data_IF_444112837485
#
_entry.id   IF_444112837485
#
_cell.length_a   1.000
_cell.length_b   1.000
_cell.length_c   1.000
_cell.angle_alpha   90.00
_cell.angle_beta   90.00
_cell.angle_gamma   90.00
#
_symmetry.space_group_name_H-M   'P 1'
#
loop_
_entity.id
_entity.type
_entity.pdbx_description
1 polymer ?
#
# COMPACT_ATOMS: atom_id res chain seq x y z
N UNK A 1 -3.41 -19.25 -26.11
CA UNK A 1 -2.26 -19.06 -24.77
C UNK A 1 -2.04 -17.55 -25.11
N UNK A 2 -1.50 -16.61 -24.68
CA UNK A 2 -1.45 -15.79 -24.57
C UNK A 2 0.24 -15.36 -24.74
N UNK A 3 0.45 -14.36 -25.87
CA UNK A 3 1.75 -14.80 -26.46
C UNK A 3 1.71 -12.97 -27.10
N UNK A 4 0.92 -12.38 -26.99
CA UNK A 4 1.20 -10.98 -27.65
C UNK A 4 0.06 -9.94 -26.37
N UNK A 5 1.00 -9.48 -25.92
CA UNK A 5 0.24 -8.09 -24.49
C UNK A 5 -0.41 -6.50 -25.75
N UNK A 6 0.12 -6.68 -26.69
CA UNK A 6 -0.43 -5.70 -27.66
C UNK A 6 -1.37 -6.30 -29.09
N UNK A 7 -2.25 -7.38 -28.19
CA UNK A 7 -3.63 -7.96 -29.27
C UNK A 7 -4.39 -8.30 -27.97
N UNK A 8 -5.21 -6.85 -27.80
CA UNK A 8 -6.34 -6.62 -26.71
C UNK A 8 -7.14 -8.00 -26.46
N UNK A 9 -7.64 -8.63 -27.77
CA UNK A 9 -8.60 -9.89 -28.31
C UNK A 9 -7.89 -10.94 -27.20
N UNK A 10 -6.15 -11.25 -27.59
CA UNK A 10 -5.87 -11.85 -27.27
C UNK A 10 -5.83 -12.57 -26.08
N UNK A 11 -5.33 -11.03 -25.32
CA UNK A 11 -5.21 -11.01 -23.68
C UNK A 11 -6.42 -11.63 -22.82
N UNK A 12 -7.79 -11.44 -23.79
CA UNK A 12 -8.71 -11.23 -22.82
C UNK A 12 -9.55 -12.73 -23.12
N UNK A 13 -9.25 -13.57 -24.75
CA UNK A 13 -9.94 -14.34 -24.79
C UNK A 13 -9.38 -15.70 -24.83
N UNK A 14 -7.80 -15.67 -24.25
CA UNK A 14 -6.47 -16.98 -24.74
C UNK A 14 -5.89 -17.16 -23.15
N UNK A 15 -5.61 -18.48 -22.92
CA UNK A 15 -5.39 -19.46 -21.91
C UNK A 15 -4.03 -18.22 -20.78
N UNK A 16 -4.34 -17.50 -20.36
CA UNK A 16 -3.08 -16.52 -19.16
C UNK A 16 -2.00 -17.98 -19.09
N UNK A 17 -1.13 -18.52 -19.40
CA UNK A 17 -0.19 -19.40 -18.74
C UNK A 17 -0.98 -20.57 -18.94
N UNK A 18 -1.73 -21.20 -19.43
CA UNK A 18 -2.23 -22.53 -19.69
C UNK A 18 -3.29 -22.18 -18.86
N UNK A 19 -3.58 -21.79 -17.80
CA UNK A 19 -4.93 -21.53 -17.03
C UNK A 19 -6.29 -21.36 -18.37
N UNK A 20 -7.28 -22.17 -17.92
CA UNK A 20 -8.39 -22.51 -18.68
C UNK A 20 -9.55 -21.37 -18.54
N UNK A 21 -9.51 -20.26 -19.39
CA UNK A 21 -10.15 -19.06 -19.61
C UNK A 21 -11.53 -19.15 -20.00
N UNK A 22 -12.76 -18.89 -18.59
CA UNK A 22 -14.04 -18.55 -18.57
C UNK A 22 -14.65 -18.03 -19.75
N UNK A 23 -15.89 -17.99 -20.12
CA UNK A 23 -16.39 -16.95 -21.06
C UNK A 23 -17.02 -16.46 -20.52
N UNK A 24 -16.64 -15.09 -19.51
CA UNK A 24 -17.98 -14.59 -19.04
C UNK A 24 -18.99 -13.69 -19.96
N UNK A 25 -18.72 -13.62 -21.02
CA UNK A 25 -20.03 -13.20 -22.16
C UNK A 25 -20.99 -14.45 -22.21
N UNK A 26 -20.42 -15.39 -21.93
CA UNK A 26 -21.46 -16.55 -21.30
C UNK A 26 -22.70 -16.04 -20.21
N UNK A 27 -24.07 -16.30 -20.58
CA UNK A 27 -24.94 -15.59 -19.22
C UNK A 27 -24.56 -16.78 -17.80
N UNK A 28 -24.72 -18.49 -18.56
CA UNK A 28 -25.13 -19.37 -17.48
C UNK A 28 -23.24 -18.87 -17.00
N UNK A 29 -22.45 -18.36 -17.25
CA UNK A 29 -20.73 -18.88 -16.27
C UNK A 29 -21.05 -17.47 -15.78
N UNK A 30 -21.58 -16.33 -16.59
CA UNK A 30 -22.29 -14.92 -15.32
C UNK A 30 -22.94 -15.33 -13.67
N UNK A 31 -23.70 -16.11 -14.14
CA UNK A 31 -24.79 -16.47 -13.18
C UNK A 31 -24.04 -17.17 -12.12
N UNK A 32 -23.19 -18.36 -12.43
CA UNK A 32 -22.37 -18.78 -11.33
C UNK A 32 -21.24 -18.05 -10.77
N UNK A 33 -21.11 -16.57 -11.51
CA UNK A 33 -19.96 -16.03 -10.57
C UNK A 33 -20.79 -14.62 -9.60
N UNK A 34 -21.60 -14.73 -10.34
CA UNK A 34 -22.99 -13.84 -9.73
C UNK A 34 -23.38 -14.38 -8.09
N UNK A 35 -23.66 -15.69 -8.40
CA UNK A 35 -24.06 -16.49 -7.46
C UNK A 35 -22.97 -16.77 -6.55
N UNK A 36 -21.91 -17.27 -6.31
CA UNK A 36 -20.61 -17.33 -5.46
C UNK A 36 -20.62 -15.99 -5.05
N UNK A 37 -20.68 -15.00 -5.91
CA UNK A 37 -20.30 -13.44 -5.26
C UNK A 37 -21.34 -12.60 -4.22
N UNK A 38 -22.22 -13.16 -4.36
CA UNK A 38 -23.59 -12.99 -3.81
C UNK A 38 -23.75 -13.49 -2.64
N UNK A 39 -23.61 -15.06 -2.47
CA UNK A 39 -22.80 -15.77 -1.55
C UNK A 39 -22.05 -15.25 -0.35
N UNK A 40 -20.66 -14.98 -0.74
CA UNK A 40 -19.91 -13.88 0.26
C UNK A 40 -20.25 -12.94 0.25
N UNK A 41 -20.85 -12.11 -0.04
CA UNK A 41 -21.84 -10.88 0.28
C UNK A 41 -22.71 -11.10 1.46
N UNK A 42 -23.39 -12.23 1.06
CA UNK A 42 -24.45 -12.58 2.37
C UNK A 42 -24.08 -12.91 4.02
N UNK A 43 -22.21 -13.66 3.71
CA UNK A 43 -21.65 -13.87 4.50
C UNK A 43 -20.67 -12.52 5.17
N UNK A 44 -21.08 -11.30 4.60
CA UNK A 44 -20.62 -10.21 5.46
C UNK A 44 -19.17 -9.70 4.77
N UNK A 45 -19.08 -10.23 3.73
CA UNK A 45 -17.56 -9.41 2.64
C UNK A 45 -18.10 -8.31 2.52
N UNK A 46 -17.38 -7.48 2.70
CA UNK A 46 -16.83 -5.81 2.22
C UNK A 46 -17.08 -5.46 0.56
N UNK A 47 -16.39 -6.61 0.39
CA UNK A 47 -16.10 -6.18 -1.12
C UNK A 47 -14.67 -7.55 -1.91
N UNK A 48 -14.51 -7.31 -2.84
CA UNK A 48 -13.55 -8.49 -3.52
C UNK A 48 -12.30 -7.68 -4.16
N UNK A 49 -11.07 -8.40 -4.42
CA UNK A 49 -10.25 -8.16 -5.25
C UNK A 49 -10.05 -8.81 -6.41
N UNK A 50 -10.92 -8.42 -7.79
CA UNK A 50 -10.67 -9.14 -9.10
C UNK A 50 -9.95 -9.33 -9.22
N UNK A 51 -9.29 -11.12 -9.31
CA UNK A 51 -7.89 -11.41 -9.88
C UNK A 51 -7.70 -11.07 -11.39
N UNK A 52 -6.21 -11.16 -11.97
CA UNK A 52 -6.63 -11.61 -13.39
C UNK A 52 -7.40 -10.30 -14.22
N UNK A 53 -7.86 -9.20 -13.61
CA UNK A 53 -8.96 -8.50 -14.44
C UNK A 53 -8.32 -7.37 -15.69
N UNK A 54 -7.35 -7.59 -15.74
CA UNK A 54 -6.55 -7.09 -17.18
C UNK A 54 -7.05 -8.05 -18.55
N UNK A 55 -7.21 -9.23 -17.90
CA UNK A 55 -7.87 -10.68 -18.94
C UNK A 55 -9.30 -10.64 -18.92
N UNK A 56 -10.15 -9.68 -18.40
CA UNK A 56 -11.70 -9.68 -18.69
C UNK A 56 -12.02 -8.55 -19.38
N UNK A 57 -13.09 -8.45 -20.48
CA UNK A 57 -13.65 -8.05 -20.85
C UNK A 57 -14.29 -6.68 -19.61
N UNK A 58 -13.97 -5.16 -19.98
CA UNK A 58 -14.69 -4.45 -18.89
C UNK A 58 -16.58 -4.67 -19.12
N UNK A 59 -17.23 -4.89 -20.24
CA UNK A 59 -18.42 -5.17 -20.18
C UNK A 59 -18.98 -6.16 -19.47
N UNK A 60 -17.79 -7.27 -19.75
CA UNK A 60 -18.33 -8.95 -18.84
C UNK A 60 -18.56 -8.47 -17.20
N UNK A 61 -17.11 -7.71 -17.07
CA UNK A 61 -17.44 -7.32 -15.66
C UNK A 61 -18.14 -6.61 -15.13
N UNK A 62 -18.96 -5.36 -15.75
CA UNK A 62 -19.66 -4.32 -15.60
C UNK A 62 -21.01 -5.38 -15.14
N UNK A 63 -21.53 -5.93 -16.27
CA UNK A 63 -22.86 -7.21 -16.22
C UNK A 63 -22.93 -7.88 -14.99
N UNK A 64 -21.42 -8.43 -14.76
CA UNK A 64 -21.06 -9.37 -13.27
C UNK A 64 -21.49 -8.28 -12.12
N UNK A 65 -21.05 -7.15 -12.01
CA UNK A 65 -20.92 -6.40 -11.20
C UNK A 65 -22.30 -5.49 -10.84
N UNK A 66 -22.73 -5.14 -11.71
CA UNK A 66 -24.08 -4.57 -11.71
C UNK A 66 -24.94 -5.69 -11.63
N UNK A 67 -24.80 -6.64 -11.35
CA UNK A 67 -25.84 -7.67 -10.42
C UNK A 67 -25.47 -8.06 -9.45
N UNK A 68 -24.21 -7.86 -8.58
CA UNK A 68 -24.25 -8.09 -7.07
C UNK A 68 -25.60 -7.13 -5.98
N UNK A 69 -25.52 -8.36 -5.29
CA UNK A 69 -26.26 -7.92 -4.18
C UNK A 69 -25.55 -6.78 -3.30
N UNK A 70 -26.47 -5.84 -2.64
CA UNK A 70 -26.09 -4.83 -1.74
C UNK A 70 -25.13 -5.34 -0.73
N UNK A 71 -24.66 -4.93 0.38
CA UNK A 71 -24.00 -5.31 1.28
C UNK A 71 -25.11 -5.71 2.57
N UNK A 72 -24.64 -6.79 3.32
CA UNK A 72 -25.51 -7.25 4.29
C UNK A 72 -25.62 -5.99 5.63
N UNK A 73 -27.00 -5.77 5.58
CA UNK A 73 -26.92 -4.61 6.72
C UNK A 73 -26.75 -5.43 8.10
N UNK A 74 -26.72 -6.95 8.08
CA UNK A 74 -26.49 -7.87 9.38
C UNK A 74 -24.96 -7.90 10.07
N UNK A 75 -24.26 -7.66 8.73
CA UNK A 75 -23.05 -7.19 9.18
C UNK A 75 -22.50 -5.81 9.45
N UNK A 76 -23.75 -4.97 9.75
CA UNK A 76 -23.08 -3.25 10.22
C UNK A 76 -22.75 -2.39 8.77
N UNK A 77 -23.29 -2.69 7.60
CA UNK A 77 -23.01 -1.92 7.06
C UNK A 77 -24.39 -1.20 6.67
N UNK A 78 -24.57 0.21 5.83
CA UNK A 78 -25.47 0.62 5.73
C UNK A 78 -26.43 -0.05 4.61
N UNK A 79 -27.66 0.52 4.64
CA UNK A 79 -28.64 0.20 3.66
C UNK A 79 -27.90 0.41 2.13
N UNK A 80 -28.06 -0.14 1.04
CA UNK A 80 -27.77 0.24 -0.10
C UNK A 80 -26.12 0.32 -0.04
N UNK A 81 -25.07 -0.31 0.71
CA UNK A 81 -23.66 -0.17 0.45
C UNK A 81 -23.35 -1.17 -0.65
N UNK A 82 -22.69 -0.99 -1.66
CA UNK A 82 -22.49 -1.73 -2.51
C UNK A 82 -20.49 -2.21 -2.23
N UNK A 83 -20.66 -3.60 -2.34
CA UNK A 83 -19.54 -3.98 -2.31
C UNK A 83 -18.20 -3.19 -3.32
N UNK A 84 -17.11 -2.94 -2.52
CA UNK A 84 -15.76 -2.27 -2.50
C UNK A 84 -14.94 -3.30 -3.58
N UNK A 85 -15.10 -3.09 -5.02
CA UNK A 85 -14.31 -3.64 -6.44
C UNK A 85 -12.93 -2.62 -6.45
N UNK A 86 -11.87 -3.61 -6.36
CA UNK A 86 -11.04 -3.49 -6.74
C UNK A 86 -10.30 -4.34 -7.91
N UNK A 87 -9.50 -3.93 -8.91
CA UNK A 87 -9.22 -4.94 -9.99
C UNK A 87 -8.21 -5.30 -10.15
N UNK A 88 -7.38 -6.24 -10.40
CA UNK A 88 -5.99 -6.14 -10.92
C UNK A 88 -6.17 -6.21 -11.80
N UNK A 89 -5.23 -4.92 -12.43
CA UNK A 89 -4.68 -4.76 -13.72
C UNK A 89 -3.25 -4.14 -13.67
N UNK A 90 -2.45 -5.02 -14.29
CA UNK A 90 -1.13 -4.43 -14.18
C UNK A 90 -0.56 -3.43 -15.85
N UNK A 91 -0.83 -2.35 -15.46
CA UNK A 91 -0.40 -1.10 -16.54
C UNK A 91 0.49 -0.58 -16.15
N UNK A 92 1.62 -1.36 -17.03
CA UNK A 92 2.88 -0.23 -16.94
C UNK A 92 3.44 0.54 -18.30
N UNK A 93 2.26 0.63 -18.76
CA UNK A 93 2.33 1.38 -20.15
C UNK A 93 2.65 0.74 -21.06
N UNK A 94 2.65 0.98 -22.64
CA UNK A 94 3.45 0.32 -23.90
C UNK A 94 2.64 -1.12 -24.41
N UNK A 95 1.28 -0.74 -23.80
CA UNK A 95 0.37 -2.21 -24.04
C UNK A 95 -0.59 -1.97 -24.54
N UNK A 96 -1.64 -2.65 -25.19
CA UNK A 96 -3.00 -2.42 -26.08
C UNK A 96 -4.14 -2.34 -24.91
N UNK A 97 -4.02 -2.88 -23.62
CA UNK A 97 -4.65 -2.44 -22.86
C UNK A 97 -4.16 -1.29 -21.49
N UNK A 98 -4.86 -0.31 -21.24
CA UNK A 98 -5.06 0.69 -20.55
C UNK A 98 -5.97 -0.01 -18.80
N UNK A 99 -5.30 0.64 -17.52
CA UNK A 99 -6.44 0.59 -16.63
C UNK A 99 -7.08 1.70 -16.23
N UNK A 100 -7.66 2.63 -17.34
CA UNK A 100 -8.49 3.43 -17.75
C UNK A 100 -9.96 2.54 -18.29
N UNK A 101 -9.59 1.40 -18.58
CA UNK A 101 -11.13 1.09 -19.04
C UNK A 101 -11.64 0.64 -18.02
N UNK A 102 -11.14 0.04 -16.80
CA UNK A 102 -11.35 -0.75 -15.87
C UNK A 102 -12.13 0.85 -14.12
N UNK A 103 -11.36 1.78 -14.40
CA UNK A 103 -11.58 2.75 -13.37
C UNK A 103 -13.10 3.12 -13.26
N UNK A 104 -13.99 3.21 -14.34
CA UNK A 104 -15.53 3.31 -14.14
C UNK A 104 -16.20 2.11 -13.77
N UNK A 105 -15.43 0.93 -13.31
CA UNK A 105 -15.99 0.03 -12.67
C UNK A 105 -15.84 -0.18 -10.84
N UNK A 106 -14.79 0.12 -10.85
CA UNK A 106 -14.45 0.37 -9.60
C UNK A 106 -13.19 0.89 -9.10
N UNK A 107 -11.79 0.80 -8.29
CA UNK A 107 -10.88 0.32 -7.86
C UNK A 107 -10.08 -0.17 -8.84
N UNK A 108 -8.71 0.32 -9.34
CA UNK A 108 -7.25 -0.85 -9.88
C UNK A 108 -6.29 -0.63 -8.52
N UNK A 109 -5.51 -2.17 -9.14
CA UNK A 109 -4.42 -1.90 -8.61
C UNK A 109 -3.14 -1.06 -9.17
N UNK A 110 -2.61 0.10 -8.36
CA UNK A 110 -1.64 0.76 -9.42
C UNK A 110 -0.07 0.63 -9.00
N UNK A 111 0.27 -0.39 -10.49
CA UNK A 111 1.46 -1.23 -10.04
C UNK A 111 2.50 -0.50 -10.25
N UNK A 112 1.87 0.96 -11.39
CA UNK A 112 2.93 1.91 -11.48
C UNK A 112 3.86 2.78 -9.83
N UNK A 113 2.70 2.66 -9.00
CA UNK A 113 3.13 3.10 -7.48
C UNK A 113 3.97 2.29 -6.87
N UNK A 114 4.04 0.77 -6.94
CA UNK A 114 5.24 -0.04 -6.29
C UNK A 114 6.30 -0.04 -7.01
N UNK A 115 6.25 -0.25 -8.33
CA UNK A 115 7.56 0.34 -9.50
C UNK A 115 8.23 1.54 -9.24
N UNK A 116 7.36 2.38 -8.93
CA UNK A 116 8.41 3.76 -8.98
C UNK A 116 9.01 4.32 -7.42
N UNK A 117 7.92 3.58 -6.23
CA UNK A 117 8.22 3.96 -5.08
C UNK A 117 9.43 3.31 -4.64
N UNK A 118 9.67 1.82 -5.07
CA UNK A 118 10.71 1.17 -5.21
C UNK A 118 12.14 1.75 -5.72
N UNK A 119 12.24 2.14 -6.85
CA UNK A 119 12.96 3.30 -7.56
C UNK A 119 13.97 4.10 -6.95
N UNK A 120 12.53 5.22 -6.43
CA UNK A 120 12.51 5.98 -5.65
C UNK A 120 13.83 5.73 -4.20
N UNK A 121 13.06 4.50 -3.27
CA UNK A 121 13.52 4.49 -2.19
C UNK A 121 15.15 3.29 -2.44
N UNK A 122 15.29 2.99 -3.64
CA UNK A 122 16.56 2.30 -3.75
C UNK A 122 17.41 3.16 -4.01
N UNK A 123 17.29 4.40 -4.39
CA UNK A 123 18.14 5.83 -4.85
C UNK A 123 18.79 5.84 -6.73
N UNK A 124 17.96 5.37 -7.22
CA UNK A 124 17.24 4.85 -8.21
C UNK A 124 16.83 5.83 -9.27
N UNK A 125 16.23 6.58 -7.99
CA UNK A 125 15.44 8.16 -8.64
C UNK A 125 15.86 8.95 -6.84
N UNK A 126 15.32 10.29 -6.97
CA UNK A 126 15.57 11.08 -5.70
C UNK A 126 14.06 11.07 -4.74
N UNK A 127 14.36 11.39 -3.64
CA UNK A 127 13.09 11.74 -2.90
C UNK A 127 12.03 13.13 -3.20
N UNK A 128 13.61 14.43 -3.54
CA UNK A 128 12.62 15.70 -3.96
C UNK A 128 11.89 15.46 -5.29
N UNK A 129 11.67 14.44 -5.94
CA UNK A 129 10.59 14.50 -7.09
C UNK A 129 9.28 14.17 -6.84
N UNK A 130 9.48 13.79 -5.20
CA UNK A 130 8.02 13.28 -4.82
C UNK A 130 6.78 14.43 -4.07
N UNK A 131 7.38 15.37 -4.54
CA UNK A 131 6.92 16.70 -3.98
C UNK A 131 5.43 16.90 -5.33
N UNK A 132 5.24 16.26 -6.06
CA UNK A 132 4.37 15.92 -7.11
C UNK A 132 3.51 14.34 -7.09
N UNK A 133 3.57 13.61 -6.27
CA UNK A 133 3.83 11.80 -6.25
C UNK A 133 2.24 11.91 -6.21
N UNK A 134 1.80 11.21 -7.43
CA UNK A 134 0.43 11.09 -8.22
C UNK A 134 0.24 10.97 -9.44
N UNK A 135 -0.73 11.66 -9.84
CA UNK A 135 -1.08 11.74 -11.48
C UNK A 135 -0.31 12.15 -11.80
N UNK A 136 0.33 13.09 -11.93
CA UNK A 136 1.79 13.45 -12.99
C UNK A 136 2.57 12.27 -12.89
N UNK A 137 2.80 11.36 -11.95
CA UNK A 137 3.60 10.00 -12.25
C UNK A 137 3.40 8.97 -13.19
N UNK A 138 2.02 9.42 -14.07
CA UNK A 138 1.36 8.56 -14.61
C UNK A 138 0.34 7.74 -14.01
N UNK A 139 0.06 7.73 -12.61
CA UNK A 139 -1.13 6.98 -11.79
C UNK A 139 -2.39 7.66 -12.17
N UNK A 140 -3.29 6.35 -11.78
CA UNK A 140 -4.72 6.94 -11.98
C UNK A 140 -4.90 7.49 -11.19
N UNK A 141 -6.33 8.13 -11.27
CA UNK A 141 -7.15 9.19 -10.22
C UNK A 141 -7.24 8.17 -8.68
N UNK A 142 -6.59 9.34 -7.66
CA UNK A 142 -6.21 9.00 -6.19
C UNK A 142 -7.89 8.15 -5.47
N UNK A 143 -8.96 8.45 -6.30
CA UNK A 143 -10.05 7.81 -5.60
C UNK A 143 -10.51 6.11 -6.41
N UNK A 144 -9.58 6.16 -7.66
CA UNK A 144 -9.21 4.95 -8.37
C UNK A 144 -8.02 4.00 -7.45
N UNK A 145 -7.20 4.13 -6.83
CA UNK A 145 -6.01 3.64 -6.85
C UNK A 145 -6.27 2.53 -5.79
N UNK A 146 -5.66 1.31 -5.65
CA UNK A 146 -5.19 1.06 -4.23
C UNK A 146 -3.81 0.50 -4.18
N UNK A 147 -3.53 1.95 -3.31
CA UNK A 147 -1.88 1.43 -3.98
C UNK A 147 -0.70 0.48 -2.80
N UNK A 148 0.19 -0.02 -3.17
CA UNK A 148 1.13 -0.65 -2.31
C UNK A 148 2.59 -0.71 -2.52
N UNK A 149 3.55 -0.96 -1.63
CA UNK A 149 4.94 -1.63 -1.76
C UNK A 149 4.99 -2.51 -2.55
N UNK A 150 4.53 -3.38 -2.41
CA UNK A 150 4.64 -4.45 -2.89
C UNK A 150 3.31 -5.70 -2.50
N UNK A 151 3.36 -6.72 -3.26
CA UNK A 151 1.96 -7.50 -3.23
C UNK A 151 2.37 -9.11 -3.20
N UNK A 152 1.84 -9.91 -3.16
CA UNK A 152 2.23 -11.68 -3.39
C UNK A 152 2.85 -11.65 -4.37
N UNK A 153 2.49 -11.13 -5.31
CA UNK A 153 3.22 -11.77 -6.60
C UNK A 153 4.86 -11.09 -6.77
N UNK A 154 4.58 -10.05 -6.50
CA UNK A 154 6.03 -8.94 -6.86
C UNK A 154 6.59 -8.98 -5.76
N UNK A 155 6.61 -9.23 -4.72
CA UNK A 155 7.64 -9.24 -3.87
C UNK A 155 8.13 -10.74 -4.04
N UNK A 156 8.04 -11.84 -5.13
CA UNK A 156 8.69 -12.93 -5.60
C UNK A 156 9.26 -12.45 -6.82
N UNK A 157 9.25 -11.51 -7.59
CA UNK A 157 10.04 -11.42 -8.58
C UNK A 157 8.83 -11.45 -9.85
N UNK A 158 7.30 -11.74 -9.41
CA UNK A 158 6.60 -12.15 -10.40
C UNK A 158 5.82 -11.16 -10.39
N UNK A 159 5.33 -10.82 -11.93
CA UNK A 159 4.76 -9.99 -12.63
C UNK A 159 5.44 -8.26 -12.19
N UNK A 160 4.39 -6.98 -12.04
CA UNK A 160 5.26 -5.95 -12.36
C UNK A 160 6.75 -5.30 -11.40
N UNK A 161 7.02 -4.54 -11.84
CA UNK A 161 8.14 -3.52 -10.83
C UNK A 161 9.62 -4.45 -10.65
N UNK A 162 9.65 -5.67 -11.36
CA UNK A 162 10.90 -6.18 -10.72
C UNK A 162 12.03 -6.63 -10.00
N UNK A 163 13.06 -5.91 -10.08
CA UNK A 163 14.02 -6.12 -9.04
C UNK A 163 13.73 -4.25 -8.41
N UNK A 164 13.16 -3.72 -8.56
CA UNK A 164 12.83 -2.46 -7.57
C UNK A 164 12.10 -2.60 -7.01
N UNK A 165 11.02 -3.38 -6.68
CA UNK A 165 10.04 -3.77 -5.85
C UNK A 165 10.97 -3.98 -4.59
N UNK A 166 10.76 -3.18 -3.22
CA UNK A 166 10.72 -3.87 -2.32
C UNK A 166 10.12 -4.36 -1.55
N UNK A 167 10.37 -5.24 -0.05
CA UNK A 167 9.69 -6.64 0.45
C UNK A 167 10.47 -5.89 1.93
N UNK A 168 10.01 -7.11 2.49
CA UNK A 168 10.22 -7.59 3.84
C UNK A 168 11.83 -8.02 4.33
N UNK A 169 12.44 -8.22 2.68
CA UNK A 169 13.96 -8.62 2.54
C UNK A 169 14.91 -7.41 2.72
N UNK A 170 14.54 -6.23 2.33
CA UNK A 170 15.45 -5.18 2.33
C UNK A 170 14.71 -4.28 3.95
N UNK A 171 14.66 -4.36 4.75
CA UNK A 171 13.65 -3.38 5.34
C UNK A 171 13.91 -2.49 5.72
N UNK A 172 15.13 -1.93 6.17
CA UNK A 172 15.10 -0.56 6.03
C UNK A 172 14.50 0.55 5.09
N UNK A 173 14.46 -0.23 3.29
CA UNK A 173 13.91 0.86 2.78
C UNK A 173 12.22 0.59 2.51
N UNK A 174 12.21 -0.70 3.06
CA UNK A 174 10.71 -1.00 2.89
C UNK A 174 10.19 -0.41 3.87
N UNK A 175 10.59 -0.21 5.49
CA UNK A 175 9.75 0.99 6.03
C UNK A 175 9.48 2.25 5.83
N UNK A 176 10.74 2.93 5.25
CA UNK A 176 10.66 4.05 4.49
C UNK A 176 9.92 4.31 3.53
N UNK A 177 9.49 3.59 2.31
CA UNK A 177 8.77 3.46 1.31
C UNK A 177 7.40 2.80 1.78
N UNK A 178 7.36 2.35 2.96
CA UNK A 178 5.46 1.81 3.38
C UNK A 178 5.18 3.16 4.50
N UNK A 179 6.18 3.90 5.33
CA UNK A 179 5.72 5.22 5.65
C UNK A 179 5.59 6.14 5.31
N UNK A 180 6.03 6.47 3.80
CA UNK A 180 5.68 7.29 2.24
C UNK A 180 4.30 7.12 2.10
N UNK A 181 4.03 5.68 2.16
CA UNK A 181 2.82 5.83 1.21
C UNK A 181 1.88 6.23 2.22
N UNK A 182 1.54 5.52 3.69
CA UNK A 182 0.84 5.60 4.72
C UNK A 182 0.56 7.21 5.28
N UNK A 183 1.83 7.91 5.08
CA UNK A 183 1.78 9.38 5.11
C UNK A 183 1.27 10.29 3.95
N UNK A 184 1.67 10.18 2.91
CA UNK A 184 0.63 10.49 1.52
C UNK A 184 -0.51 10.43 1.42
N UNK A 185 -1.57 10.98 1.16
CA UNK A 185 -2.97 11.29 0.64
C UNK A 185 -3.40 10.27 -0.28
N UNK A 186 -2.14 10.35 -1.81
CA UNK A 186 -3.29 9.21 -2.70
C UNK A 186 -3.05 7.76 -2.79
N UNK A 187 -4.44 7.42 -2.89
CA UNK A 187 -4.67 6.14 -3.04
C UNK A 187 -5.47 5.35 -1.57
N UNK A 188 -5.57 4.26 -1.85
CA UNK A 188 -6.08 3.67 -0.51
C UNK A 188 -5.15 2.64 -0.34
N UNK A 189 -4.42 2.49 0.36
CA UNK A 189 -3.00 1.65 0.73
C UNK A 189 -3.27 0.53 1.07
N UNK A 190 -2.72 -0.65 1.01
CA UNK A 190 -2.69 -2.02 0.87
C UNK A 190 -1.40 -2.16 1.53
N UNK A 191 -1.07 -2.18 3.12
CA UNK A 191 -0.05 -3.39 3.80
C UNK A 191 -0.32 -4.28 3.39
N UNK A 192 0.93 -5.04 3.13
CA UNK A 192 1.83 -6.77 2.80
C UNK A 192 1.88 -7.11 3.92
N UNK A 193 1.46 -8.04 4.17
CA UNK A 193 1.65 -9.32 5.27
C UNK A 193 1.95 -10.85 4.92
N UNK A 194 3.75 -11.28 4.87
CA UNK A 194 3.80 -12.15 4.12
C UNK A 194 4.60 -13.16 5.20
N UNK A 195 4.67 -14.36 4.62
CA UNK A 195 5.59 -15.51 5.68
C UNK A 195 6.90 -15.60 4.56
N UNK A 196 8.23 -16.39 5.28
CA UNK A 196 9.56 -16.00 4.63
C UNK A 196 9.55 -17.46 3.79
N UNK A 197 10.00 -16.41 2.39
CA UNK A 197 10.56 -17.76 1.46
C UNK A 197 11.85 -17.87 0.97
N UNK A 198 12.17 -18.73 0.39
CA UNK A 198 13.73 -18.44 -0.24
C UNK A 198 13.29 -19.19 -1.82
N UNK A 199 12.43 -19.79 -2.05
CA UNK A 199 12.21 -19.99 -3.30
C UNK A 199 10.68 -19.58 -3.53
N UNK A 200 10.35 -18.79 -5.15
CA UNK A 200 9.71 -17.88 -5.39
C UNK A 200 8.40 -18.76 -5.51
N UNK A 201 8.51 -20.01 -5.47
CA UNK A 201 7.14 -20.66 -5.35
C UNK A 201 6.61 -21.61 -4.40
N UNK A 202 7.31 -21.15 -3.33
CA UNK A 202 7.37 -21.49 -2.12
C UNK A 202 6.06 -21.15 -1.40
N UNK A 203 5.20 -21.95 -0.94
CA UNK A 203 3.81 -21.76 -0.03
C UNK A 203 4.35 -22.02 1.32
N UNK A 204 2.71 -21.00 1.90
CA UNK A 204 2.91 -20.97 3.53
C UNK A 204 3.49 -21.78 4.25
N UNK A 205 3.94 -21.33 5.72
CA UNK A 205 4.64 -22.45 6.44
C UNK A 205 3.53 -23.54 7.06
N UNK A 206 3.80 -24.36 6.55
CA UNK A 206 3.09 -25.75 6.98
C UNK A 206 3.53 -26.51 8.41
N UNK A 207 2.62 -26.96 9.13
CA UNK A 207 2.99 -28.21 10.11
C UNK A 207 3.63 -29.68 10.09
N UNK A 208 2.98 -29.87 8.68
CA UNK A 208 3.53 -31.14 8.36
C UNK A 208 3.41 -31.39 6.46
N UNK A 209 3.79 -30.25 5.84
CA UNK A 209 3.96 -30.52 4.46
C UNK A 209 2.30 -30.22 3.82
N UNK A 210 1.20 -30.30 4.46
CA UNK A 210 -0.29 -30.17 3.99
C UNK A 210 -0.66 -29.03 4.63
N UNK A 211 -0.76 -28.75 5.91
CA UNK A 211 -1.40 -27.88 6.97
C UNK A 211 -1.20 -26.58 7.20
N UNK A 212 -1.61 -25.38 6.95
CA UNK A 212 -0.89 -24.23 6.92
C UNK A 212 -0.91 -24.12 8.53
N UNK A 213 0.52 -23.95 9.08
CA UNK A 213 0.85 -23.62 10.26
C UNK A 213 0.48 -22.09 10.72
N UNK A 214 -0.04 -21.97 11.63
CA UNK A 214 -1.07 -20.68 12.28
C UNK A 214 0.70 -19.76 12.84
N UNK A 215 0.25 -18.74 12.81
CA UNK A 215 1.47 -17.80 13.41
C UNK A 215 1.56 -17.60 14.83
N UNK A 216 3.00 -17.64 14.65
CA UNK A 216 3.13 -17.71 16.67
C UNK A 216 3.51 -16.10 16.53
N UNK A 217 2.70 -16.05 18.26
CA UNK A 217 2.90 -14.20 18.24
C UNK A 217 3.81 -14.40 19.55
N UNK A 218 5.15 -13.69 19.72
CA UNK A 218 6.31 -13.10 20.57
C UNK A 218 5.56 -11.63 21.27
N UNK A 219 6.24 -12.00 22.69
CA UNK A 219 6.02 -11.07 23.59
C UNK A 219 6.51 -9.54 23.27
N UNK A 220 7.05 -9.68 22.32
CA UNK A 220 7.71 -8.00 21.88
C UNK A 220 6.67 -7.76 20.62
N UNK A 221 5.40 -8.56 20.65
CA UNK A 221 4.51 -8.26 19.53
C UNK A 221 4.78 -8.80 17.64
N UNK A 222 5.92 -9.45 18.00
CA UNK A 222 6.72 -10.11 16.24
C UNK A 222 6.17 -11.50 15.99
N UNK A 223 6.43 -11.50 15.13
CA UNK A 223 5.53 -12.92 14.55
C UNK A 223 7.23 -14.40 14.66
N UNK A 224 6.73 -15.01 14.73
CA UNK A 224 7.39 -16.50 14.45
C UNK A 224 6.80 -17.41 13.73
N UNK A 225 7.25 -18.85 13.24
CA UNK A 225 6.72 -19.98 12.68
C UNK A 225 6.97 -19.51 11.24
N UNK A 226 7.91 -18.86 10.60
CA UNK A 226 8.01 -18.62 9.33
C UNK A 226 7.01 -17.44 9.06
N UNK A 227 6.21 -16.61 9.70
CA UNK A 227 5.45 -15.55 9.54
C UNK A 227 6.41 -14.29 10.06
N UNK A 228 5.71 -14.01 8.49
CA UNK A 228 7.24 -12.11 8.70
C UNK A 228 6.31 -10.96 9.42
N UNK A 229 4.62 -10.98 9.58
CA UNK A 229 3.73 -10.08 10.00
C UNK A 229 4.46 -8.34 10.07
N UNK A 230 5.02 -8.31 8.76
CA UNK A 230 5.28 -6.72 8.33
C UNK A 230 4.00 -5.81 9.00
N UNK A 231 2.73 -5.63 9.06
CA UNK A 231 1.73 -5.19 9.37
C UNK A 231 1.94 -4.70 11.55
N UNK A 232 2.59 -5.81 11.84
CA UNK A 232 3.24 -5.60 13.39
C UNK A 232 4.30 -5.11 13.23
N UNK A 233 5.01 -4.41 13.09
CA UNK A 233 6.59 -4.06 13.08
C UNK A 233 6.00 -2.30 13.06
N UNK A 234 6.86 -2.54 14.60
CA UNK A 234 6.34 -0.55 14.75
C UNK A 234 5.69 0.32 13.99
N UNK A 235 7.35 0.86 13.26
CA UNK A 235 7.27 1.38 11.71
C UNK A 235 6.10 1.42 11.16
N UNK A 236 5.17 0.20 11.06
CA UNK A 236 4.01 0.54 9.96
C UNK A 236 2.77 0.53 10.93
N UNK A 237 2.36 -0.44 11.54
CA UNK A 237 1.14 -0.27 12.11
C UNK A 237 1.32 1.30 12.85
N UNK A 238 2.15 2.24 13.57
CA UNK A 238 2.36 3.45 14.06
C UNK A 238 1.73 4.17 12.77
N UNK A 239 2.31 3.97 11.51
CA UNK A 239 2.05 4.72 10.46
C UNK A 239 0.60 4.45 9.83
N UNK A 240 0.05 3.57 9.89
CA UNK A 240 -1.88 3.21 9.90
C UNK A 240 -2.31 3.95 10.85
N UNK A 241 -1.53 3.53 12.28
CA UNK A 241 -2.03 4.85 13.12
C UNK A 241 -2.06 6.49 13.27
N UNK A 242 -0.99 6.56 12.33
CA UNK A 242 -0.44 8.20 11.64
C UNK A 242 -1.20 8.44 10.89
N UNK A 243 -1.80 7.54 9.36
CA UNK A 243 -2.68 7.86 8.53
C UNK A 243 -4.13 7.82 9.36
N UNK A 244 -4.88 6.93 9.79
CA UNK A 244 -5.87 7.36 10.00
C UNK A 244 -6.25 8.96 11.57
N UNK A 245 -4.93 9.37 12.31
CA UNK A 245 -4.88 10.17 12.80
C UNK A 245 -4.89 11.66 11.81
N UNK A 246 -4.13 11.45 10.80
CA UNK A 246 -3.91 12.95 9.67
C UNK A 246 -5.20 12.60 9.09
N UNK A 247 -5.88 11.46 8.69
CA UNK A 247 -7.64 11.75 7.73
C UNK A 247 -7.02 12.32 6.30
N UNK A 248 -8.10 13.41 5.95
CA UNK A 248 -8.16 13.39 4.40
C UNK A 248 -7.35 14.83 4.73
N UNK A 249 -6.70 15.46 5.77
CA UNK A 249 -5.77 16.93 6.02
C UNK A 249 -4.74 16.56 4.30
N UNK A 250 -4.60 18.06 3.72
CA UNK A 250 -3.86 17.82 2.36
C UNK A 250 -1.89 18.21 3.05
N UNK A 251 -1.25 17.58 1.99
CA UNK A 251 -0.25 18.18 2.24
C UNK A 251 0.17 19.16 2.20
N UNK A 252 0.91 19.86 3.07
CA UNK A 252 1.36 21.08 3.53
C UNK A 252 2.79 21.18 4.15
N UNK A 253 3.37 22.41 3.73
CA UNK A 253 4.82 22.74 4.45
C UNK A 253 5.93 21.24 3.99
N UNK A 254 6.27 21.41 2.06
CA UNK A 254 7.06 20.45 1.79
C UNK A 254 8.56 21.12 1.85
N UNK A 255 9.30 20.55 2.26
CA UNK A 255 10.55 20.80 2.30
C UNK A 255 11.45 19.36 1.72
N UNK A 256 12.44 19.96 0.62
CA UNK A 256 13.25 19.14 0.40
C UNK A 256 14.80 20.04 0.38
N UNK A 257 16.32 19.21 0.68
CA UNK A 257 17.20 19.30 0.81
C UNK A 257 17.78 19.72 -0.82
N UNK A 258 16.82 19.19 -2.18
CA UNK A 258 17.42 19.01 -3.44
C UNK A 258 18.03 17.86 -3.54
N UNK A 259 18.09 16.61 -2.93
CA UNK A 259 18.32 15.25 -3.04
C UNK A 259 17.77 14.40 -2.41
N UNK A 260 17.95 13.40 -1.00
CA UNK A 260 17.14 12.50 -0.69
C UNK A 260 16.76 12.96 0.49
N UNK A 261 16.82 14.22 0.90
CA UNK A 261 15.73 14.37 2.54
C UNK A 261 14.78 15.25 2.19
N UNK A 262 14.01 14.70 2.58
CA UNK A 262 12.52 15.34 2.19
C UNK A 262 11.64 15.43 4.14
N UNK A 263 10.66 16.61 3.73
CA UNK A 263 9.73 16.21 5.07
C UNK A 263 8.57 17.15 4.57
N UNK A 264 7.08 16.76 5.02
CA UNK A 264 6.14 16.98 4.81
C UNK A 264 5.09 17.00 6.15
N UNK A 265 4.47 17.73 6.24
CA UNK A 265 3.01 17.55 7.12
C UNK A 265 1.51 17.13 6.45
N UNK A 266 0.89 16.95 7.27
CA UNK A 266 -0.83 16.64 6.87
C UNK A 266 -1.56 17.60 8.12
N UNK A 267 -1.70 18.36 7.27
CA UNK A 267 -2.39 19.77 7.95
C UNK A 267 -1.73 19.81 8.90
N UNK A 268 -2.60 20.20 10.06
CA UNK A 268 -1.81 20.34 11.51
C UNK A 268 -1.55 19.42 12.40
N UNK A 269 -1.81 18.21 12.05
CA UNK A 269 -2.36 16.88 12.50
C UNK A 269 -1.09 15.82 12.89
N UNK A 270 -0.29 15.65 11.45
CA UNK A 270 1.28 14.86 11.58
C UNK A 270 2.23 15.57 10.75
N UNK A 271 3.46 15.30 10.83
CA UNK A 271 4.72 15.81 10.20
C UNK A 271 5.03 14.27 10.17
N UNK A 272 5.98 14.46 8.66
CA UNK A 272 7.05 13.13 8.32
C UNK A 272 8.48 13.38 7.98
N UNK A 273 9.72 13.11 7.90
CA UNK A 273 10.49 13.45 7.32
C UNK A 273 11.21 12.33 7.18
N UNK A 274 12.43 12.34 6.32
CA UNK A 274 12.75 11.02 5.45
C UNK A 274 14.77 11.42 5.00
N UNK A 275 15.30 10.41 5.60
CA UNK A 275 16.80 10.39 5.36
C UNK A 275 17.05 9.79 4.36
N UNK A 276 17.72 9.40 3.31
CA UNK A 276 17.84 8.69 2.00
C UNK A 276 18.84 9.05 1.50
N UNK A 277 19.83 9.77 2.23
CA UNK A 277 21.03 10.51 1.37
C UNK A 277 22.24 9.56 2.49
N UNK A 278 23.45 9.58 2.07
CA UNK A 278 24.64 9.39 2.90
C UNK A 278 25.16 10.51 4.17
N UNK A 279 24.27 11.49 4.44
CA UNK A 279 24.47 12.18 5.39
C UNK A 279 23.92 12.22 6.27
N UNK A 280 23.88 13.24 7.59
CA UNK A 280 22.83 13.19 8.65
C UNK A 280 22.13 14.37 7.70
N UNK A 281 20.21 14.39 8.22
CA UNK A 281 19.28 15.36 8.21
C UNK A 281 19.50 15.99 9.47
N UNK A 282 20.25 17.42 9.99
CA UNK A 282 20.24 18.14 11.02
C UNK A 282 19.49 19.35 10.37
N UNK A 283 18.12 19.83 10.51
CA UNK A 283 17.58 21.08 9.79
C UNK A 283 16.51 21.40 10.66
N UNK A 284 16.67 22.62 11.18
CA UNK A 284 14.67 22.92 11.72
C UNK A 284 14.00 23.30 10.39
N UNK A 285 13.07 22.18 10.93
CA UNK A 285 12.14 22.21 9.58
C UNK A 285 10.66 22.89 9.95
N UNK A 286 9.58 23.71 9.60
CA UNK A 286 8.13 23.84 9.60
C UNK A 286 7.28 22.41 9.80
N UNK A 287 6.96 22.46 10.99
CA UNK A 287 5.93 20.88 11.42
C UNK A 287 4.78 21.35 10.85
N UNK A 288 4.08 22.06 11.20
CA UNK A 288 2.62 22.69 11.05
C UNK A 288 1.92 22.60 12.39
N UNK A 289 2.41 21.42 13.05
CA UNK A 289 2.42 20.91 14.37
C UNK A 289 1.96 22.41 15.53
N UNK A 290 0.89 22.18 16.16
CA UNK A 290 0.88 23.34 17.47
C UNK A 290 1.96 22.76 18.23
N UNK A 291 2.62 23.67 19.39
CA UNK A 291 3.73 23.55 20.12
C UNK A 291 3.77 22.67 21.37
N UNK A 292 4.79 21.80 21.65
CA UNK A 292 4.72 20.69 22.47
C UNK A 292 6.05 19.96 22.24
N UNK A 293 5.61 18.75 23.19
CA UNK A 293 6.91 17.13 23.29
C UNK A 293 6.15 16.31 22.46
N UNK A 294 6.05 15.82 21.44
CA UNK A 294 5.95 15.06 20.55
C UNK A 294 7.17 13.70 21.04
N UNK A 295 6.31 12.37 20.79
CA UNK A 295 6.75 11.13 20.52
C UNK A 295 7.08 10.81 18.83
N UNK A 296 8.15 10.23 18.51
CA UNK A 296 8.69 9.96 17.22
C UNK A 296 8.08 8.63 17.61
N UNK A 297 7.00 8.10 16.52
CA UNK A 297 6.44 6.72 16.06
C UNK A 297 7.14 5.52 15.55
N UNK A 298 8.31 6.29 15.05
CA UNK A 298 9.15 5.33 14.34
C UNK A 298 9.96 4.47 15.25
N UNK A 299 10.66 5.38 15.86
CA UNK A 299 11.73 4.87 16.59
C UNK A 299 11.39 4.51 17.94
N UNK A 300 9.86 4.82 18.49
CA UNK A 300 9.00 4.48 19.80
C UNK A 300 7.86 4.63 19.73
N UNK A 301 7.35 4.67 20.86
CA UNK A 301 5.79 4.72 20.89
C UNK A 301 5.96 6.20 21.90
N UNK A 302 4.26 6.61 22.09
CA UNK A 302 4.21 7.48 23.38
C UNK A 302 3.22 5.98 24.27
N UNK A 303 3.96 6.28 25.41
CA UNK A 303 3.57 5.34 26.80
C UNK A 303 3.06 6.46 27.70
N UNK A 304 1.92 6.24 28.06
CA UNK A 304 1.05 7.24 29.39
C UNK A 304 1.76 8.53 29.12
N UNK A 305 2.52 9.17 29.77
CA UNK A 305 3.24 10.63 29.64
C UNK A 305 5.10 10.68 29.26
N UNK A 306 4.92 9.13 28.94
CA UNK A 306 6.19 9.30 27.97
C UNK A 306 6.92 8.79 26.98
N UNK A 307 7.79 8.92 25.97
CA UNK A 307 8.39 8.42 24.69
C UNK A 307 9.24 7.43 25.20
N UNK A 308 9.13 6.03 24.45
CA UNK A 308 10.33 4.91 24.44
C UNK A 308 11.35 5.06 23.73
N UNK A 309 10.92 6.33 22.19
CA UNK A 309 11.88 6.60 21.33
C UNK A 309 12.36 7.45 21.49
N UNK A 310 12.37 8.67 20.58
CA UNK A 310 13.15 10.07 20.37
C UNK A 310 11.85 11.01 20.21
N UNK A 311 12.12 11.86 21.11
CA UNK A 311 11.33 12.99 21.31
C UNK A 311 11.51 14.40 20.32
N UNK A 312 10.33 14.87 19.96
CA UNK A 312 10.31 16.48 19.15
C UNK A 312 9.71 17.29 19.70
N UNK A 313 10.74 18.66 19.94
CA UNK A 313 9.85 19.49 20.48
C UNK A 313 9.55 20.73 19.45
N UNK A 314 7.79 20.75 19.50
CA UNK A 314 7.64 21.93 18.37
C UNK A 314 7.68 23.06 18.85
N UNK A 315 8.18 24.15 18.77
CA UNK A 315 7.84 25.25 19.20
C UNK A 315 6.68 26.49 18.49
N UNK A 316 6.48 27.44 19.33
CA UNK A 316 5.37 27.93 18.82
C UNK A 316 5.57 28.57 17.83
N UNK A 317 6.39 28.65 16.92
CA UNK A 317 6.58 28.89 15.59
C UNK A 317 6.32 27.91 14.73
N UNK A 318 5.63 26.83 15.27
CA UNK A 318 5.67 25.56 14.74
C UNK A 318 6.81 24.92 13.87
N UNK A 319 7.87 25.33 14.32
CA UNK A 319 8.98 24.53 13.66
C UNK A 319 9.87 23.77 15.08
N UNK A 320 10.29 22.64 13.91
CA UNK A 320 11.09 21.98 15.23
C UNK A 320 13.00 21.53 14.40
N UNK A 321 13.77 21.28 15.86
CA UNK A 321 14.57 20.39 15.10
C UNK A 321 14.73 18.95 14.82
N UNK A 322 14.70 18.70 13.47
CA UNK A 322 14.65 17.03 12.68
C UNK A 322 16.13 16.43 12.42
N UNK A 323 16.26 15.63 13.08
CA UNK A 323 17.84 14.62 13.21
C UNK A 323 17.49 13.23 12.73
N UNK A 324 17.77 13.26 11.61
CA UNK A 324 17.90 11.32 11.51
C UNK A 324 18.82 11.28 10.67
N UNK A 325 20.00 10.15 11.29
CA UNK A 325 21.21 10.16 11.17
C UNK A 325 21.25 8.86 9.69
N UNK A 326 22.39 9.48 9.01
CA UNK A 326 22.22 7.89 7.92
C UNK A 326 22.37 7.11 8.32
N UNK A 327 23.10 6.50 9.07
CA UNK A 327 23.15 5.41 10.04
C UNK A 327 22.22 4.79 10.68
N UNK A 328 21.15 5.09 10.68
CA UNK A 328 20.45 4.57 11.78
C UNK A 328 19.48 3.64 11.29
N UNK A 329 18.83 2.74 12.19
CA UNK A 329 17.69 1.59 11.95
C UNK A 329 16.83 2.00 10.77
N UNK A 330 16.37 3.16 10.90
CA UNK A 330 15.22 3.57 10.07
C UNK A 330 15.43 5.22 9.73
N UNK A 331 15.21 4.90 8.32
CA UNK A 331 15.76 6.55 7.83
C UNK A 331 14.25 7.57 7.64
N UNK A 332 13.66 7.21 8.64
CA UNK A 332 12.20 8.31 8.99
C UNK A 332 12.10 8.75 10.78
N UNK A 333 11.74 9.41 10.60
CA UNK A 333 11.01 10.33 11.95
C UNK A 333 9.74 10.79 11.49
N UNK A 334 8.34 10.61 12.27
CA UNK A 334 7.27 10.55 12.11
C UNK A 334 6.84 11.24 13.77
N UNK A 335 5.79 12.17 13.26
CA UNK A 335 5.26 12.85 14.56
C UNK A 335 3.55 13.23 14.78
N UNK A 336 2.51 13.46 15.40
CA UNK A 336 1.26 13.47 15.01
C UNK A 336 0.61 14.11 16.19
N UNK A 337 -0.43 14.36 16.69
CA UNK A 337 -1.08 14.72 17.44
C UNK A 337 -1.45 14.44 18.64
N UNK A 338 -1.92 12.78 18.31
CA UNK A 338 -2.13 11.72 19.41
C UNK A 338 -0.74 11.23 20.12
N UNK A 339 0.04 11.43 19.03
CA UNK A 339 1.66 11.52 20.31
C UNK A 339 2.47 12.31 20.39
N UNK A 340 1.51 13.58 20.88
CA UNK A 340 1.72 14.43 21.87
C UNK A 340 1.78 14.28 23.30
N UNK A 341 2.83 14.76 23.72
CA UNK A 341 2.67 14.64 25.00
C UNK A 341 2.20 15.38 26.03
#
# INVERSE_FOLDING_TARGET
AISNYNDANEVRNCELVGLRDLNQGNSYVQDKVVEFLDHLIDLGVAGFRVDAAKHMWPADLAVIYGRLKNLNTDHGFASGSKAYIVQEVIDMGGEAISKSEYTGLGAITEFRHSDSIGKVFRGKDQLQYLTNWGTAWGFAASDRSLVFVDNHDNQRGHGAGGADVLTYKVPKQYKMASAFMLAHPFGTPRVMSSFSFTDTDQGPPTTDGHNIASPIFNSDNSCSGGWVCEHRWRQIYNMVAFRNTVGSDEIQNWWDNGSNQISFSRGSRGFVAFNNDNYDLNSSLQTGLPAGTYCDVISGSKSGSSCTGKTVTVGSDGRASINIGSSEDDGVLAIHVNAKL
#
